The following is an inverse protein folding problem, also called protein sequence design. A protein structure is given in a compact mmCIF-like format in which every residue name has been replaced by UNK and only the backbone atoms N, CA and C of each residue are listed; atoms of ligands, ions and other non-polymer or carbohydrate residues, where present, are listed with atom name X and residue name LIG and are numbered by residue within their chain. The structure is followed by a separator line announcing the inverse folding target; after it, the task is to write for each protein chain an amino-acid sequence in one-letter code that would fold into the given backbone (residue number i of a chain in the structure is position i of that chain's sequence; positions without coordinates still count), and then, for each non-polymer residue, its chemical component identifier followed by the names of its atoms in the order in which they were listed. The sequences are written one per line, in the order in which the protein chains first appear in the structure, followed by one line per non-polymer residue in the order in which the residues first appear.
data_IF_172773132456
#
_entry.id   IF_172773132456
#
_cell.length_a   1.000
_cell.length_b   1.000
_cell.length_c   1.000
_cell.angle_alpha   90.00
_cell.angle_beta   90.00
_cell.angle_gamma   90.00
#
_symmetry.space_group_name_H-M   'P 1'
#
loop_
_entity.id
_entity.type
_entity.pdbx_description
1 polymer ?
#
# COMPACT_ATOMS: atom_id res chain seq x y z
N UNK A 1 14.87 -11.68 31.73
CA UNK A 1 14.07 -12.98 32.15
C UNK A 1 12.67 -12.75 32.47
N UNK A 2 12.12 -11.24 32.26
CA UNK A 2 10.62 -11.22 31.94
C UNK A 2 10.97 -9.87 31.42
N UNK A 3 11.52 -10.01 29.95
CA UNK A 3 11.54 -8.66 29.15
C UNK A 3 9.94 -8.38 28.33
N UNK A 4 8.79 -7.62 29.44
CA UNK A 4 7.53 -7.36 28.80
C UNK A 4 7.56 -6.16 28.32
N UNK A 5 6.55 -5.27 27.24
CA UNK A 5 6.21 -4.81 26.39
C UNK A 5 5.03 -4.07 27.53
N UNK A 6 4.98 -3.08 27.54
CA UNK A 6 3.87 -1.87 28.05
C UNK A 6 3.46 -0.88 27.05
N UNK A 7 2.47 -1.12 26.46
CA UNK A 7 1.16 -0.23 25.56
C UNK A 7 1.01 0.63 26.40
N UNK A 8 0.72 1.65 26.79
CA UNK A 8 0.14 2.93 26.81
C UNK A 8 -1.37 3.31 26.39
N UNK A 9 -1.84 3.65 27.19
CA UNK A 9 -3.29 4.37 26.96
C UNK A 9 -3.87 5.10 27.44
N UNK A 10 -4.68 6.14 27.04
CA UNK A 10 -5.70 6.88 27.68
C UNK A 10 -6.02 6.12 29.02
N UNK A 11 -6.86 4.62 28.92
CA UNK A 11 -6.92 3.65 29.44
C UNK A 11 -6.22 3.04 30.73
N UNK A 12 -5.26 3.20 30.33
CA UNK A 12 -3.96 2.37 31.56
C UNK A 12 -3.05 2.17 30.44
N UNK A 13 -2.47 0.79 31.57
CA UNK A 13 -0.60 0.27 30.62
C UNK A 13 -1.77 -1.24 30.99
N UNK A 14 -0.74 -1.48 29.73
CA UNK A 14 -1.02 -3.34 29.07
C UNK A 14 0.18 -3.60 29.15
N UNK A 15 0.21 -4.65 29.84
CA UNK A 15 1.28 -5.87 29.77
C UNK A 15 1.38 -6.71 28.86
N UNK A 16 2.12 -6.61 27.88
CA UNK A 16 2.49 -7.75 26.84
C UNK A 16 3.54 -8.46 26.59
N UNK A 17 4.22 -9.61 26.35
CA UNK A 17 5.19 -10.41 26.15
C UNK A 17 5.55 -10.08 24.65
N UNK A 18 4.79 -9.86 23.85
CA UNK A 18 4.89 -9.85 22.67
C UNK A 18 3.90 -8.13 21.71
N UNK A 19 4.39 -7.51 20.92
CA UNK A 19 3.56 -6.44 20.41
C UNK A 19 3.56 -6.78 18.94
N UNK A 20 2.47 -6.21 18.32
CA UNK A 20 2.51 -6.58 16.84
C UNK A 20 2.18 -5.06 16.11
N UNK A 21 2.75 -4.67 15.34
CA UNK A 21 2.96 -3.08 14.73
C UNK A 21 2.24 -3.55 13.29
N UNK A 22 0.57 -3.01 13.59
CA UNK A 22 -0.49 -3.10 12.34
C UNK A 22 -1.02 -2.06 11.94
N UNK A 23 -0.31 -0.77 11.98
CA UNK A 23 -0.69 0.55 12.26
C UNK A 23 -0.87 1.27 10.76
N UNK A 24 -0.68 1.15 9.80
CA UNK A 24 -0.78 0.96 8.72
C UNK A 24 -0.39 2.60 7.99
N UNK A 25 -0.89 3.58 8.05
CA UNK A 25 -0.28 5.14 7.49
C UNK A 25 0.27 5.58 8.40
N UNK A 26 0.37 5.14 9.97
CA UNK A 26 0.82 5.46 11.08
C UNK A 26 2.39 4.63 11.23
N UNK A 27 2.52 3.50 10.61
CA UNK A 27 3.94 3.17 10.97
C UNK A 27 5.09 3.45 11.55
N UNK A 28 5.10 4.43 10.42
CA UNK A 28 6.74 5.38 11.31
C UNK A 28 5.97 6.30 12.80
N UNK A 29 5.31 6.88 12.98
CA UNK A 29 5.23 6.99 13.79
C UNK A 29 5.10 6.34 15.05
N UNK A 30 4.53 4.90 14.88
CA UNK A 30 4.69 3.75 15.95
C UNK A 30 5.47 3.28 16.20
N UNK A 31 6.47 3.08 14.83
CA UNK A 31 8.54 3.27 14.71
C UNK A 31 8.65 4.06 15.93
N UNK A 32 8.66 5.11 16.17
CA UNK A 32 9.14 6.35 16.40
C UNK A 32 8.89 6.08 18.27
N UNK A 33 7.78 5.02 18.62
CA UNK A 33 7.51 5.24 19.80
C UNK A 33 8.61 4.44 20.55
N UNK A 34 8.94 3.71 20.21
CA UNK A 34 10.18 2.18 19.76
C UNK A 34 11.74 2.55 19.53
N UNK A 35 12.20 3.48 19.08
CA UNK A 35 13.28 4.07 18.21
C UNK A 35 13.57 2.97 17.19
N UNK A 36 12.59 3.05 16.46
CA UNK A 36 12.44 2.48 14.84
C UNK A 36 12.29 3.44 13.77
N UNK A 37 13.02 3.54 12.85
CA UNK A 37 12.22 4.56 11.88
C UNK A 37 11.89 3.66 10.60
N UNK A 38 10.74 3.16 10.87
CA UNK A 38 9.89 2.38 9.79
C UNK A 38 10.14 2.88 8.16
N UNK A 39 10.29 1.85 7.20
CA UNK A 39 10.48 2.67 5.83
C UNK A 39 9.31 2.40 5.49
N UNK A 40 8.21 3.00 5.67
CA UNK A 40 6.45 3.25 5.23
C UNK A 40 6.23 4.47 5.06
N UNK A 41 6.25 5.13 3.54
CA UNK A 41 5.48 6.39 3.34
C UNK A 41 3.99 6.36 2.81
N UNK A 42 3.31 6.84 2.98
CA UNK A 42 1.59 6.41 2.20
C UNK A 42 1.87 7.17 0.85
N UNK A 43 1.44 6.83 -0.37
CA UNK A 43 0.90 7.25 -1.52
C UNK A 43 -0.57 7.41 -1.90
N UNK A 44 -1.12 8.65 -2.48
CA UNK A 44 -2.26 9.20 -2.82
C UNK A 44 -2.74 7.80 -3.94
N UNK A 45 -3.48 7.26 -3.50
CA UNK A 45 -4.72 6.72 -4.78
C UNK A 45 -6.13 6.97 -4.78
N UNK A 46 -5.89 7.23 -5.79
CA UNK A 46 -7.54 7.54 -6.72
C UNK A 46 -8.74 6.49 -7.18
N UNK A 47 -9.81 6.16 -6.89
CA UNK A 47 -10.87 5.65 -7.34
C UNK A 47 -12.30 6.64 -7.72
N UNK A 48 -12.82 6.15 -8.72
CA UNK A 48 -14.37 6.49 -9.42
C UNK A 48 -15.37 5.82 -8.59
N UNK A 49 -16.17 6.24 -8.39
CA UNK A 49 -17.52 5.44 -8.02
C UNK A 49 -18.49 6.09 -9.43
N UNK A 50 -19.40 4.96 -9.99
CA UNK A 50 -20.49 5.66 -10.76
C UNK A 50 -21.52 5.51 -10.24
N UNK A 51 -22.79 6.41 -10.91
CA UNK A 51 -24.16 6.04 -10.56
C UNK A 51 -24.34 4.37 -11.08
N UNK A 52 -25.80 3.87 -10.56
CA UNK A 52 -25.87 2.62 -11.17
C UNK A 52 -26.16 2.56 -12.74
N UNK A 53 -25.73 1.87 -13.37
CA UNK A 53 -25.77 1.34 -14.76
C UNK A 53 -26.72 0.68 -15.11
N UNK A 54 -28.19 0.97 -15.98
CA UNK A 54 -29.30 0.37 -16.22
C UNK A 54 -29.11 -1.29 -16.51
N UNK A 55 -27.85 -1.70 -17.22
CA UNK A 55 -27.68 -2.64 -17.89
C UNK A 55 -27.18 -3.59 -16.93
N UNK A 56 -26.12 -3.40 -15.49
CA UNK A 56 -25.75 -4.15 -14.74
C UNK A 56 -26.87 -4.59 -13.49
N UNK A 57 -27.63 -3.58 -13.60
CA UNK A 57 -29.00 -3.70 -12.41
C UNK A 57 -30.15 -4.44 -12.81
N UNK A 58 -29.71 -4.58 -13.99
CA UNK A 58 -31.27 -5.30 -15.00
C UNK A 58 -30.33 -7.18 -14.63
N UNK A 59 -28.92 -7.29 -14.85
CA UNK A 59 -28.03 -8.59 -14.94
C UNK A 59 -28.21 -8.76 -13.64
N UNK A 60 -28.42 -8.06 -12.74
CA UNK A 60 -28.50 -8.36 -11.18
C UNK A 60 -30.12 -8.73 -11.01
N UNK A 61 -30.82 -8.23 -11.39
CA UNK A 61 -32.29 -8.62 -11.35
C UNK A 61 -32.72 -9.66 -12.16
N UNK A 62 -31.69 -10.16 -12.89
CA UNK A 62 -31.95 -11.46 -13.49
C UNK A 62 -31.02 -12.84 -12.77
N UNK A 63 -30.52 -12.37 -11.49
CA UNK A 63 -30.01 -13.14 -11.33
C UNK A 63 -28.68 -13.65 -11.38
N UNK A 64 -28.29 -13.28 -12.68
CA UNK A 64 -26.75 -13.34 -13.07
C UNK A 64 -25.67 -13.20 -12.16
N UNK A 65 -24.65 -13.73 -11.86
CA UNK A 65 -23.21 -13.66 -11.27
C UNK A 65 -22.75 -12.13 -11.96
N UNK A 66 -22.15 -11.66 -10.59
CA UNK A 66 -21.10 -10.42 -11.10
C UNK A 66 -20.17 -10.69 -12.14
N UNK A 67 -19.85 -9.47 -12.56
CA UNK A 67 -18.41 -9.50 -13.56
C UNK A 67 -17.18 -9.84 -12.65
N UNK A 68 -16.40 -10.24 -13.56
CA UNK A 68 -15.15 -10.66 -13.58
C UNK A 68 -14.44 -9.73 -13.12
N UNK A 69 -13.29 -9.19 -12.03
CA UNK A 69 -12.70 -7.73 -11.81
C UNK A 69 -11.56 -7.66 -13.01
N UNK A 70 -11.85 -6.69 -13.92
CA UNK A 70 -10.95 -6.13 -14.79
C UNK A 70 -9.28 -5.60 -14.63
N UNK A 71 -8.57 -5.77 -15.24
CA UNK A 71 -7.23 -4.95 -14.82
C UNK A 71 -6.42 -5.01 -16.30
N UNK A 72 -6.59 -3.80 -16.45
CA UNK A 72 -5.90 -2.73 -17.57
C UNK A 72 -5.02 -2.14 -17.84
N UNK A 73 -3.55 -3.16 -17.85
CA UNK A 73 -2.41 -3.07 -17.81
C UNK A 73 -1.99 -1.97 -18.57
N UNK A 74 -1.79 -1.36 -20.15
CA UNK A 74 -1.69 -0.63 -20.62
C UNK A 74 -2.10 0.82 -20.64
N UNK A 75 -3.33 1.03 -19.79
CA UNK A 75 -3.95 2.48 -19.28
C UNK A 75 -3.79 1.97 -17.67
N UNK A 76 -3.40 1.75 -17.11
CA UNK A 76 -2.78 1.57 -15.46
C UNK A 76 -3.88 1.17 -14.83
N UNK A 77 -5.02 0.38 -14.43
CA UNK A 77 -6.84 0.46 -13.79
C UNK A 77 -6.76 -0.52 -14.02
N UNK A 78 -7.45 -0.68 -12.83
CA UNK A 78 -8.68 -1.64 -12.68
C UNK A 78 -10.00 -1.34 -12.26
N UNK A 79 -11.08 -2.33 -13.09
CA UNK A 79 -12.65 -1.89 -12.95
C UNK A 79 -13.45 -3.16 -12.39
N UNK A 80 -14.30 -3.02 -11.62
CA UNK A 80 -15.40 -3.76 -11.05
C UNK A 80 -16.57 -3.24 -10.88
N UNK A 81 -17.65 -4.06 -10.46
CA UNK A 81 -18.82 -3.86 -10.18
C UNK A 81 -19.39 -3.33 -9.26
N UNK A 82 -19.62 -2.61 -8.77
CA UNK A 82 -19.57 -1.44 -7.46
C UNK A 82 -21.23 -1.26 -7.26
N UNK A 83 -21.97 -1.31 -6.22
CA UNK A 83 -23.35 -0.90 -5.79
C UNK A 83 -23.97 -0.64 -6.98
N UNK A 84 -23.78 -2.16 -8.18
CA UNK A 84 -24.96 -1.49 -9.00
C UNK A 84 -24.66 -0.63 -10.62
N UNK A 85 -23.44 -0.39 -10.49
CA UNK A 85 -22.54 0.32 -11.12
C UNK A 85 -21.10 0.23 -11.38
N UNK A 86 -20.19 0.98 -11.42
CA UNK A 86 -19.08 0.75 -11.30
C UNK A 86 -17.77 1.20 -10.53
N UNK A 87 -16.67 0.65 -10.10
CA UNK A 87 -15.41 1.40 -9.35
C UNK A 87 -14.68 1.25 -10.53
N UNK A 88 -13.62 2.14 -10.98
CA UNK A 88 -12.26 2.45 -11.82
C UNK A 88 -11.45 2.84 -10.62
N UNK A 89 -10.32 2.26 -10.06
CA UNK A 89 -9.60 2.67 -9.60
C UNK A 89 -7.78 2.81 -10.50
N UNK A 90 -6.99 3.75 -10.36
CA UNK A 90 -6.11 4.33 -11.32
C UNK A 90 -4.55 4.26 -10.19
N UNK A 91 -3.91 4.12 -11.06
CA UNK A 91 -2.17 4.10 -10.34
C UNK A 91 -1.78 4.96 -11.87
N UNK A 92 -1.72 5.89 -11.31
CA UNK A 92 -1.36 7.02 -12.48
C UNK A 92 0.23 7.77 -12.35
N UNK A 93 0.99 8.04 -13.03
CA UNK A 93 1.67 8.57 -12.94
C UNK A 93 2.06 10.14 -12.10
N UNK A 94 2.80 10.40 -11.37
CA UNK A 94 2.86 11.31 -10.53
C UNK A 94 1.93 11.62 -8.89
N UNK A 95 1.40 10.65 -9.05
CA UNK A 95 0.56 10.52 -7.59
C UNK A 95 2.01 10.53 -6.47
N UNK A 96 1.79 12.17 -5.62
CA UNK A 96 2.17 12.11 -4.35
C UNK A 96 2.27 11.57 -3.79
N UNK A 97 3.89 10.97 -2.47
CA UNK A 97 3.66 10.74 -1.35
C UNK A 97 2.56 11.49 -0.62
N UNK A 98 1.92 11.30 0.44
CA UNK A 98 1.31 11.57 1.65
C UNK A 98 1.90 11.38 3.10
N UNK A 99 1.51 12.07 4.12
CA UNK A 99 1.70 11.44 5.33
C UNK A 99 3.46 11.54 5.58
N UNK A 100 3.92 12.49 5.51
CA UNK A 100 5.70 12.32 5.44
C UNK A 100 6.04 11.96 6.91
N UNK A 101 5.78 13.02 7.72
CA UNK A 101 5.49 12.87 9.43
C UNK A 101 4.48 11.90 9.74
N UNK A 102 3.73 10.98 9.02
CA UNK A 102 2.77 10.35 9.62
C UNK A 102 1.09 10.95 10.22
N UNK A 103 0.35 11.01 9.85
CA UNK A 103 -0.97 11.30 9.89
C UNK A 103 -1.37 11.77 11.39
N UNK A 104 -1.94 13.34 11.04
CA UNK A 104 -2.52 13.40 12.34
C UNK A 104 -3.24 12.57 13.69
N UNK A 105 -2.58 13.22 14.92
CA UNK A 105 -3.28 12.63 16.01
C UNK A 105 -4.75 12.27 16.10
N UNK A 106 -5.62 13.31 15.79
CA UNK A 106 -6.76 13.33 15.27
C UNK A 106 -7.46 12.84 14.11
N UNK A 107 -6.54 12.47 12.82
CA UNK A 107 -6.56 11.98 11.63
C UNK A 107 -7.91 10.55 11.54
N UNK A 108 -9.30 11.31 10.84
CA UNK A 108 -10.26 10.03 11.15
C UNK A 108 -11.11 9.99 10.05
N UNK A 109 -11.13 9.16 8.87
CA UNK A 109 -11.95 9.19 7.42
C UNK A 109 -11.41 10.14 6.62
N UNK A 110 -10.22 10.75 6.64
CA UNK A 110 -9.65 11.90 6.15
C UNK A 110 -9.18 11.52 4.98
N UNK A 111 -9.90 12.54 3.37
CA UNK A 111 -9.69 12.03 2.57
C UNK A 111 -9.01 13.29 1.77
N UNK A 112 -7.66 13.05 0.77
CA UNK A 112 -7.52 14.14 -0.14
C UNK A 112 -8.53 14.95 -0.79
N UNK A 113 -8.08 15.61 -1.37
CA UNK A 113 -9.34 16.55 -2.67
C UNK A 113 -8.88 15.50 -3.97
N UNK A 114 -9.09 15.46 -4.88
CA UNK A 114 -9.30 14.64 -5.91
C UNK A 114 -8.32 15.52 -7.31
N UNK A 115 -7.51 14.61 -8.01
CA UNK A 115 -6.85 15.63 -9.00
C UNK A 115 -7.10 14.86 -10.02
N UNK A 116 -8.83 14.53 -10.66
CA UNK A 116 -9.23 14.37 -12.10
C UNK A 116 -7.95 15.07 -13.18
N UNK A 117 -7.20 15.86 -13.12
CA UNK A 117 -6.77 16.04 -14.35
C UNK A 117 -5.57 14.93 -14.65
N UNK A 118 -5.41 14.37 -13.59
CA UNK A 118 -4.27 13.57 -13.59
C UNK A 118 -4.44 11.85 -14.05
N UNK A 119 -6.05 12.06 -13.88
CA UNK A 119 -6.70 10.68 -14.11
C UNK A 119 -7.41 10.51 -15.31
N UNK A 120 -7.62 11.61 -16.21
CA UNK A 120 -8.36 12.10 -17.78
C UNK A 120 -8.05 11.18 -18.38
N UNK A 121 -6.16 10.62 -18.74
CA UNK A 121 -5.77 10.10 -19.85
C UNK A 121 -6.52 8.60 -19.58
N UNK A 122 -6.16 8.08 -18.21
CA UNK A 122 -7.16 6.64 -17.61
C UNK A 122 -8.34 6.39 -18.08
N UNK A 123 -9.00 7.21 -18.10
CA UNK A 123 -10.44 7.78 -17.34
C UNK A 123 -11.21 7.57 -19.45
N UNK A 124 -10.01 7.81 -20.13
CA UNK A 124 -10.54 8.20 -21.70
C UNK A 124 -10.48 6.80 -22.05
N UNK A 125 -9.01 6.07 -21.85
CA UNK A 125 -8.95 4.51 -21.87
C UNK A 125 -9.72 4.01 -21.66
N UNK A 126 -10.30 4.11 -20.57
CA UNK A 126 -11.50 3.10 -19.73
C UNK A 126 -12.66 2.94 -20.60
N UNK A 127 -12.97 4.43 -21.12
CA UNK A 127 -14.13 4.50 -22.06
C UNK A 127 -14.35 3.94 -23.39
N UNK A 128 -12.89 3.88 -23.49
CA UNK A 128 -13.09 3.54 -24.89
C UNK A 128 -12.56 1.65 -25.12
N UNK A 129 -12.42 1.07 -24.25
CA UNK A 129 -12.66 0.17 -23.51
C UNK A 129 -13.78 -0.75 -23.12
N UNK A 130 -14.21 -0.33 -22.29
CA UNK A 130 -15.54 -0.56 -21.55
C UNK A 130 -16.43 1.01 -21.79
N UNK A 131 -17.35 0.65 -22.89
CA UNK A 131 -18.18 2.16 -23.29
C UNK A 131 -18.90 2.35 -22.28
N UNK A 132 -19.86 1.32 -21.28
CA UNK A 132 -20.56 1.66 -20.40
C UNK A 132 -20.30 2.39 -19.14
N UNK A 133 -18.76 2.45 -18.89
CA UNK A 133 -18.77 3.19 -18.05
C UNK A 133 -18.46 4.72 -18.41
N UNK A 134 -18.89 5.10 -19.51
CA UNK A 134 -18.65 6.75 -20.38
C UNK A 134 -20.57 6.73 -20.21
N UNK A 135 -21.30 5.72 -19.80
CA UNK A 135 -22.69 5.93 -20.12
C UNK A 135 -23.48 6.47 -18.82
N UNK A 136 -22.73 6.83 -17.68
CA UNK A 136 -23.20 7.14 -16.44
C UNK A 136 -22.13 7.92 -16.12
N UNK A 137 -23.27 9.06 -14.85
CA UNK A 137 -22.22 9.59 -13.77
C UNK A 137 -21.37 9.32 -13.23
N UNK A 138 -20.36 10.25 -12.50
CA UNK A 138 -19.52 9.65 -12.21
C UNK A 138 -20.60 10.18 -10.42
N UNK A 139 -20.32 9.42 -9.60
CA UNK A 139 -21.03 8.99 -8.32
C UNK A 139 -20.43 10.25 -7.30
N UNK A 140 -19.07 9.22 -6.93
CA UNK A 140 -17.93 9.89 -5.87
C UNK A 140 -16.37 10.08 -6.69
N UNK A 141 -15.69 10.44 -6.01
CA UNK A 141 -14.12 10.59 -6.22
C UNK A 141 -13.44 10.50 -4.91
N UNK A 142 -12.78 9.19 -4.48
CA UNK A 142 -11.98 8.94 -3.47
C UNK A 142 -10.59 9.41 -3.78
N UNK A 143 -9.85 10.29 -2.67
CA UNK A 143 -8.27 9.75 -2.87
C UNK A 143 -7.95 9.69 -1.67
N UNK A 144 -7.39 8.35 -1.17
CA UNK A 144 -6.90 8.14 0.43
C UNK A 144 -5.21 8.14 0.25
N UNK A 145 -5.18 7.76 1.30
CA UNK A 145 -3.43 7.23 1.94
C UNK A 145 -3.38 5.05 1.35
N UNK A 146 -2.63 5.03 0.78
CA UNK A 146 -2.21 3.51 0.72
C UNK A 146 -0.81 3.47 1.69
N UNK A 147 -0.40 2.69 2.60
CA UNK A 147 1.01 2.78 3.21
C UNK A 147 1.89 1.47 1.99
N UNK A 148 2.87 2.30 1.57
CA UNK A 148 4.02 2.34 0.76
C UNK A 148 5.02 1.87 1.30
N UNK A 149 5.97 1.40 0.83
CA UNK A 149 7.58 1.07 0.85
C UNK A 149 8.60 0.97 -0.41
N UNK A 150 9.63 1.17 0.04
CA UNK A 150 10.25 1.35 -1.64
C UNK A 150 10.22 0.68 -2.37
N UNK A 151 9.92 -0.66 -2.31
CA UNK A 151 10.05 -1.80 -3.34
C UNK A 151 8.38 -2.22 -3.56
N UNK A 152 7.61 -1.55 -2.76
CA UNK A 152 6.11 -1.69 -2.95
C UNK A 152 5.68 -3.38 -2.52
N UNK A 153 6.49 -3.58 -1.54
CA UNK A 153 6.48 -5.16 -0.80
C UNK A 153 5.84 -4.71 0.70
N UNK A 154 5.17 -5.63 1.47
CA UNK A 154 4.83 -5.09 2.70
C UNK A 154 5.77 -5.51 3.50
N UNK A 155 6.43 -5.11 5.12
CA UNK A 155 7.06 -5.18 5.82
C UNK A 155 6.48 -6.11 6.72
N UNK A 156 6.55 -7.61 7.18
CA UNK A 156 6.46 -8.95 7.62
C UNK A 156 7.19 -9.33 8.63
N UNK A 157 7.06 -9.87 9.48
CA UNK A 157 8.32 -10.48 10.49
C UNK A 157 8.70 -9.61 11.77
N UNK A 158 9.80 -10.37 12.33
CA UNK A 158 10.54 -9.44 13.54
C UNK A 158 10.59 -8.25 13.61
N UNK A 159 10.97 -7.02 14.17
CA UNK A 159 11.21 -5.81 14.25
C UNK A 159 13.36 -5.95 14.41
N UNK A 160 13.67 -5.28 13.39
CA UNK A 160 14.93 -4.77 13.28
C UNK A 160 15.42 -4.62 15.24
N UNK A 161 16.60 -5.53 15.68
CA UNK A 161 17.10 -5.39 17.29
C UNK A 161 15.92 -5.20 17.86
N UNK A 162 14.79 -5.44 18.27
CA UNK A 162 13.70 -5.44 19.16
C UNK A 162 13.16 -6.34 19.13
N UNK A 163 13.35 -7.32 20.71
CA UNK A 163 12.74 -8.49 21.21
C UNK A 163 11.29 -8.55 21.46
N UNK A 164 10.83 -9.65 20.79
CA UNK A 164 8.98 -9.81 20.75
C UNK A 164 8.53 -8.67 20.28
N UNK A 165 9.21 -7.95 19.18
CA UNK A 165 8.28 -6.88 18.21
C UNK A 165 8.10 -7.13 17.23
N UNK A 166 7.37 -6.88 16.72
CA UNK A 166 6.78 -7.69 15.28
C UNK A 166 5.99 -6.44 14.38
N UNK A 167 6.13 -6.58 13.22
CA UNK A 167 6.03 -5.71 12.15
C UNK A 167 4.78 -6.30 11.20
N UNK A 168 3.97 -5.98 10.65
CA UNK A 168 3.12 -6.22 9.86
C UNK A 168 2.63 -4.72 9.29
N UNK A 169 3.55 -4.16 8.15
CA UNK A 169 3.28 -2.92 7.87
C UNK A 169 3.41 -2.35 6.27
N UNK A 170 3.23 -1.66 5.82
CA UNK A 170 3.27 -0.97 4.53
C UNK A 170 2.48 -1.91 3.26
N UNK A 171 1.33 -2.57 3.57
CA UNK A 171 0.44 -3.06 2.47
C UNK A 171 0.10 -2.10 1.63
N UNK A 172 0.62 -2.32 0.51
CA UNK A 172 0.04 -1.56 -0.84
C UNK A 172 -1.07 -2.64 -1.18
N UNK A 173 -1.09 -3.67 -1.12
CA UNK A 173 -2.59 -5.05 -1.32
C UNK A 173 -3.04 -5.48 -0.28
N UNK A 174 -2.91 -4.67 0.77
CA UNK A 174 -3.48 -5.00 2.22
C UNK A 174 -4.42 -6.04 2.14
N UNK A 175 -6.04 -5.73 1.92
CA UNK A 175 -7.36 -6.46 1.65
C UNK A 175 -6.28 -8.16 1.47
N UNK A 176 -6.24 -7.92 -0.06
CA UNK A 176 -5.49 -8.81 -1.05
C UNK A 176 -4.71 -9.90 -0.24
N UNK A 177 -3.34 -9.41 0.77
CA UNK A 177 -2.34 -9.85 1.50
C UNK A 177 -2.72 -10.33 2.91
N UNK A 178 -3.84 -9.58 3.74
CA UNK A 178 -3.74 -10.05 4.81
C UNK A 178 -4.06 -11.10 5.44
N UNK A 179 -5.02 -12.18 4.95
CA UNK A 179 -4.74 -13.61 5.35
C UNK A 179 -3.65 -14.25 5.65
N UNK A 180 -2.67 -13.78 4.10
CA UNK A 180 -1.08 -14.66 4.07
C UNK A 180 -0.39 -14.00 5.28
N UNK A 181 -0.56 -13.05 5.41
CA UNK A 181 0.87 -11.87 6.33
C UNK A 181 0.43 -12.60 7.67
N UNK A 182 -0.65 -12.17 8.06
CA UNK A 182 -1.55 -12.96 9.46
C UNK A 182 -0.97 -14.30 9.60
N UNK A 183 -1.61 -14.99 8.95
CA UNK A 183 -1.13 -16.76 8.54
C UNK A 183 0.16 -16.87 9.17
N UNK A 184 1.17 -16.23 8.38
CA UNK A 184 2.90 -16.35 8.24
C UNK A 184 3.25 -16.07 9.53
N UNK A 185 3.04 -14.61 9.89
CA UNK A 185 3.16 -13.98 10.62
C UNK A 185 2.88 -14.93 12.06
N UNK A 186 1.97 -15.26 12.38
CA UNK A 186 1.27 -16.00 13.50
C UNK A 186 2.17 -17.16 13.37
N UNK A 187 2.51 -17.86 12.87
CA UNK A 187 3.49 -19.20 12.62
C UNK A 187 4.96 -18.48 12.90
N UNK A 188 5.14 -17.45 12.61
CA UNK A 188 6.77 -16.95 13.21
C UNK A 188 6.64 -16.78 14.64
N UNK A 189 5.50 -15.75 15.15
CA UNK A 189 5.62 -16.00 16.24
C UNK A 189 5.97 -17.21 17.39
N UNK A 190 4.80 -18.42 16.78
CA UNK A 190 4.65 -19.28 17.89
C UNK A 190 5.57 -20.87 17.29
N UNK A 191 6.10 -20.56 16.15
CA UNK A 191 7.24 -21.51 16.17
C UNK A 191 8.60 -21.60 15.91
N UNK A 192 8.68 -20.54 15.61
CA UNK A 192 9.86 -19.59 15.54
C UNK A 192 10.49 -19.45 13.93
N UNK A 193 9.65 -20.11 13.42
CA UNK A 193 9.85 -19.94 11.81
C UNK A 193 8.54 -19.66 10.97
N UNK A 194 8.46 -18.95 10.02
CA UNK A 194 7.27 -19.53 8.75
C UNK A 194 7.57 -20.25 7.93
N UNK A 195 6.48 -20.58 7.35
CA UNK A 195 6.21 -22.01 6.43
C UNK A 195 6.83 -21.66 5.25
N UNK A 196 6.59 -20.57 4.68
CA UNK A 196 7.29 -19.77 3.50
C UNK A 196 7.95 -19.03 3.26
N UNK A 197 8.94 -18.70 2.34
CA UNK A 197 10.06 -18.03 2.13
C UNK A 197 9.25 -16.89 2.53
N UNK A 198 9.75 -16.06 3.61
CA UNK A 198 9.36 -14.46 3.67
C UNK A 198 10.33 -13.31 3.65
N UNK A 199 11.80 -14.23 3.10
CA UNK A 199 12.37 -13.02 2.61
C UNK A 199 12.41 -11.57 2.19
N UNK A 200 11.38 -11.81 1.00
CA UNK A 200 10.75 -10.72 0.14
C UNK A 200 10.07 -9.52 1.08
N UNK A 201 9.36 -10.01 1.89
CA UNK A 201 8.53 -9.02 2.69
C UNK A 201 9.67 -8.92 4.13
N UNK A 202 10.73 -9.53 4.40
CA UNK A 202 11.17 -9.27 5.42
C UNK A 202 11.63 -7.88 6.31
N UNK A 203 11.11 -7.42 7.41
CA UNK A 203 11.56 -6.12 7.38
C UNK A 203 12.77 -5.54 7.92
N UNK A 204 14.08 -5.97 7.81
CA UNK A 204 15.16 -6.14 7.82
C UNK A 204 16.03 -5.83 6.37
N UNK A 205 15.02 -6.32 5.34
CA UNK A 205 15.51 -6.04 3.96
C UNK A 205 16.21 -4.58 3.77
N UNK A 206 15.86 -3.98 4.34
CA UNK A 206 16.20 -2.44 4.69
C UNK A 206 17.09 -1.85 5.52
N UNK A 207 17.56 -0.83 5.43
CA UNK A 207 19.27 -0.78 6.27
C UNK A 207 19.00 0.94 6.69
N UNK A 208 19.77 1.56 7.64
CA UNK A 208 20.10 2.72 7.88
C UNK A 208 20.15 3.84 6.50
N UNK A 209 20.36 3.31 5.09
CA UNK A 209 19.94 3.96 3.81
C UNK A 209 18.56 4.78 3.58
N UNK A 210 17.68 3.76 3.74
CA UNK A 210 16.55 3.75 3.84
C UNK A 210 15.98 5.30 4.38
N UNK A 211 16.63 6.66 3.98
CA UNK A 211 16.20 7.73 5.10
C UNK A 211 14.51 8.37 4.31
N UNK A 212 14.50 9.34 4.69
CA UNK A 212 13.21 9.95 4.15
C UNK A 212 13.61 10.74 2.94
N UNK A 213 14.13 11.18 2.04
CA UNK A 213 14.41 11.27 0.88
C UNK A 213 14.60 10.50 -0.17
N UNK A 214 14.56 8.89 0.28
CA UNK A 214 15.18 7.96 -0.10
C UNK A 214 13.60 7.38 -0.45
N UNK A 215 12.78 7.36 0.71
CA UNK A 215 11.50 6.74 0.69
C UNK A 215 10.71 7.46 -0.36
N UNK A 216 10.76 8.79 -0.10
CA UNK A 216 9.90 9.73 -1.05
C UNK A 216 9.56 9.35 -2.37
N UNK A 217 11.08 9.21 -3.20
CA UNK A 217 11.24 9.07 -4.70
C UNK A 217 11.24 7.29 -4.81
N UNK A 218 11.26 6.73 -3.99
CA UNK A 218 11.08 5.00 -4.13
C UNK A 218 9.38 4.62 -4.17
N UNK A 219 8.60 5.53 -2.91
CA UNK A 219 7.31 5.06 -2.67
C UNK A 219 6.68 5.46 -3.94
N UNK A 220 6.87 6.83 -4.78
CA UNK A 220 6.49 7.72 -5.62
C UNK A 220 6.96 6.19 -6.65
N UNK A 221 7.58 6.10 -7.19
CA UNK A 221 8.19 4.90 -8.13
C UNK A 221 7.75 3.67 -8.09
N UNK A 222 7.37 3.16 -7.05
CA UNK A 222 6.59 1.61 -6.79
C UNK A 222 5.18 1.95 -7.30
N UNK A 223 4.51 2.99 -6.67
CA UNK A 223 3.48 3.06 -7.00
C UNK A 223 3.03 3.38 -8.63
N UNK A 224 4.16 4.09 -9.62
CA UNK A 224 4.03 4.35 -10.96
C UNK A 224 4.11 3.11 -11.41
N UNK A 225 4.92 1.90 -10.68
CA UNK A 225 4.87 0.64 -11.42
C UNK A 225 4.16 -0.54 -10.86
N UNK A 226 3.32 -0.45 -10.29
CA UNK A 226 2.37 -1.04 -10.28
C UNK A 226 1.69 -1.98 -11.29
N UNK A 227 1.53 -1.01 -12.15
CA UNK A 227 1.03 -1.62 -13.97
C UNK A 227 2.07 -2.15 -14.59
N UNK A 228 3.48 -1.68 -14.55
CA UNK A 228 4.31 -1.69 -15.46
C UNK A 228 4.97 -3.62 -15.70
N UNK A 229 4.90 -4.07 -16.79
CA UNK A 229 5.45 -5.13 -17.27
C UNK A 229 7.37 -5.46 -16.55
N UNK A 230 7.54 -6.35 -15.56
CA UNK A 230 8.29 -6.20 -15.10
C UNK A 230 9.32 -7.20 -15.61
N UNK A 231 10.96 -7.07 -16.06
CA UNK A 231 10.95 -7.64 -17.09
C UNK A 231 12.22 -8.60 -15.73
N UNK A 232 13.47 -9.59 -16.29
CA UNK A 232 13.99 -10.11 -15.14
C UNK A 232 15.49 -9.26 -15.47
N UNK A 233 16.30 -8.96 -14.45
CA UNK A 233 17.08 -7.92 -14.27
C UNK A 233 16.75 -6.34 -14.82
N UNK A 234 15.68 -6.18 -13.94
CA UNK A 234 14.96 -5.11 -14.33
C UNK A 234 15.81 -3.70 -13.42
N UNK A 235 16.11 -2.61 -13.89
CA UNK A 235 16.97 -1.61 -13.34
C UNK A 235 15.95 -0.16 -12.70
N UNK A 236 15.80 -0.11 -11.40
CA UNK A 236 14.99 1.09 -11.19
C UNK A 236 16.19 2.37 -11.02
N UNK A 237 15.83 3.59 -11.34
CA UNK A 237 16.38 4.69 -11.53
C UNK A 237 16.54 5.16 -9.68
N UNK A 238 15.06 5.71 -9.51
CA UNK A 238 14.71 7.14 -8.17
C UNK A 238 15.72 6.46 -7.35
N UNK A 239 15.98 7.52 -6.67
CA UNK A 239 17.05 7.90 -5.89
C UNK A 239 18.62 7.18 -6.22
N UNK A 240 18.64 6.88 -7.20
CA UNK A 240 20.09 6.16 -7.13
C UNK A 240 21.45 7.40 -7.90
N UNK A 241 22.51 7.24 -7.76
CA UNK A 241 23.11 6.83 -6.44
C UNK A 241 22.97 6.83 -5.22
N UNK A 242 22.80 6.10 -3.99
CA UNK A 242 22.74 6.61 -2.45
C UNK A 242 23.97 6.36 -1.59
N UNK A 243 23.90 4.90 -2.25
CA UNK A 243 25.30 4.20 -0.97
C UNK A 243 26.11 3.94 -1.85
N UNK A 244 27.11 4.30 -1.94
CA UNK A 244 28.48 4.22 -3.23
C UNK A 244 29.58 3.37 -2.44
N UNK A 245 30.10 2.79 -3.41
CA UNK A 245 32.07 2.40 -2.92
C UNK A 245 32.60 3.43 -3.26
N UNK A 246 33.85 3.57 -2.51
CA UNK A 246 34.98 4.45 -2.79
C UNK A 246 35.54 4.82 -3.80
N UNK A 247 35.17 3.46 -4.57
CA UNK A 247 35.43 3.73 -6.29
C UNK A 247 34.34 3.87 -7.27
N UNK A 248 33.54 3.87 -6.66
CA UNK A 248 32.06 4.53 -7.86
C UNK A 248 32.81 5.57 -8.90
N UNK A 249 33.00 6.65 -8.27
CA UNK A 249 33.46 7.61 -9.38
C UNK A 249 34.70 7.30 -10.47
N UNK A 250 35.07 6.06 -10.19
CA UNK A 250 36.27 5.45 -10.99
C UNK A 250 36.16 4.44 -11.87
N UNK A 251 34.85 4.00 -11.47
CA UNK A 251 34.30 2.54 -12.52
C UNK A 251 33.42 3.29 -13.94
#
# INVERSE_FOLDING_TARGET
KNQRWIVKTDKGNIACEHVVSCTGNFARKTGEMVGLDIPVIPVEHQFLVTEPHPDIMERKKQGLPEMGVLRESDSAYYLREEAGGMILGIYEKGAPICYVDGPSDDCQYELFNSELDRLMPHIECCIHRVPAFGEVGVKDVYNGAIAYTPDGNPIVGPAPGLKNFWLNEGHSFGITAAGGAGWQLAEWMIDGEPTVDMMGVDPRRFGPYATRGYLREKNEEAYSNVFTPHYPDEERGAARPLKTAPCYDRM
#
